data_IF_567770022467
#
_entry.id   IF_567770022467
#
_cell.length_a   1.000
_cell.length_b   1.000
_cell.length_c   1.000
_cell.angle_alpha   90.00
_cell.angle_beta   90.00
_cell.angle_gamma   90.00
#
_symmetry.space_group_name_H-M   'P 1'
#
loop_
_entity.id
_entity.type
_entity.pdbx_description
1 polymer ?
#
# COMPACT_ATOMS: atom_id res chain seq x y z
N UNK A 1 12.54 -0.65 13.60
CA UNK A 1 12.37 -1.51 12.60
C UNK A 1 12.61 -2.87 11.91
N UNK A 2 13.61 -3.15 12.16
CA UNK A 2 14.52 -4.43 11.35
C UNK A 2 14.02 -5.77 12.52
N UNK A 3 13.85 -5.44 13.63
CA UNK A 3 13.80 -6.72 14.66
C UNK A 3 11.89 -6.80 14.16
N UNK A 4 11.51 -5.89 14.10
CA UNK A 4 9.53 -6.28 14.22
C UNK A 4 9.53 -7.06 12.65
N UNK A 5 10.04 -6.14 11.97
CA UNK A 5 10.35 -7.42 10.56
C UNK A 5 10.64 -8.57 10.41
N UNK A 6 11.58 -8.67 10.94
CA UNK A 6 12.21 -9.88 11.26
C UNK A 6 10.98 -11.14 11.35
N UNK A 7 10.78 -10.68 12.64
CA UNK A 7 9.47 -11.22 13.29
C UNK A 7 8.32 -11.66 12.99
N UNK A 8 7.97 -10.28 12.19
CA UNK A 8 6.59 -10.91 11.11
C UNK A 8 6.94 -11.43 9.97
N UNK A 9 7.88 -11.48 9.21
CA UNK A 9 8.31 -12.21 8.12
C UNK A 9 8.62 -14.10 8.27
N UNK A 10 9.49 -14.18 9.51
CA UNK A 10 9.46 -15.51 10.49
C UNK A 10 8.49 -16.15 10.01
N UNK A 11 7.03 -15.37 10.24
CA UNK A 11 5.57 -16.36 10.66
C UNK A 11 5.48 -16.86 8.94
N UNK A 12 5.98 -16.26 8.07
CA UNK A 12 5.79 -16.14 6.76
C UNK A 12 6.32 -17.69 5.94
N UNK A 13 5.51 -18.63 5.28
CA UNK A 13 5.76 -19.47 4.75
C UNK A 13 6.25 -18.73 3.07
N UNK A 14 7.61 -18.50 3.44
CA UNK A 14 8.24 -17.68 2.25
C UNK A 14 8.26 -18.59 1.16
N UNK A 15 9.02 -19.61 0.77
CA UNK A 15 8.91 -20.97 -0.55
C UNK A 15 7.96 -20.54 -1.14
N UNK A 16 6.35 -20.56 -0.53
CA UNK A 16 5.51 -20.80 -0.84
C UNK A 16 4.55 -19.42 -1.05
N UNK A 17 5.08 -18.68 -0.84
CA UNK A 17 4.76 -17.22 -0.89
C UNK A 17 4.83 -16.84 -2.31
N UNK A 18 4.00 -16.62 -3.07
CA UNK A 18 3.73 -15.40 -4.57
C UNK A 18 4.64 -14.22 -4.79
N UNK A 19 4.38 -13.52 -3.94
CA UNK A 19 5.35 -12.16 -3.58
C UNK A 19 4.81 -11.36 -2.37
N UNK A 20 5.78 -10.54 -2.10
CA UNK A 20 5.47 -9.41 -0.77
C UNK A 20 5.28 -7.95 -1.29
N UNK A 21 4.51 -7.30 -0.42
CA UNK A 21 3.88 -5.93 -0.78
C UNK A 21 4.33 -5.67 0.77
N UNK A 22 5.36 -4.34 0.57
CA UNK A 22 5.54 -3.27 1.73
C UNK A 22 4.77 -2.23 1.56
N UNK A 23 3.81 -1.91 2.45
CA UNK A 23 2.72 -0.50 2.37
C UNK A 23 3.11 0.95 3.19
N UNK A 24 4.25 1.06 2.87
CA UNK A 24 5.25 2.30 2.95
C UNK A 24 5.94 2.70 4.48
N UNK A 25 6.06 3.76 4.69
CA UNK A 25 6.67 4.23 5.95
C UNK A 25 7.77 2.90 6.36
N UNK A 26 8.81 2.32 5.55
CA UNK A 26 9.64 1.38 5.97
C UNK A 26 11.26 2.16 6.66
N UNK A 27 10.77 3.76 6.38
CA UNK A 27 12.10 3.95 6.88
C UNK A 27 11.12 5.49 7.36
N UNK A 28 12.22 6.21 8.21
CA UNK A 28 11.80 7.57 8.67
C UNK A 28 11.78 8.88 7.42
N UNK A 29 12.46 8.97 6.80
CA UNK A 29 13.00 9.65 6.12
C UNK A 29 13.95 9.38 5.14
N UNK A 30 13.63 9.47 3.72
CA UNK A 30 14.82 9.07 2.51
C UNK A 30 16.28 10.05 2.65
N UNK A 31 16.97 10.19 3.68
CA UNK A 31 18.07 10.42 3.94
C UNK A 31 19.50 10.22 3.27
N UNK A 32 19.70 9.14 2.87
CA UNK A 32 20.76 8.27 2.31
C UNK A 32 20.24 6.78 1.19
N UNK A 33 20.83 6.75 0.76
CA UNK A 33 21.03 5.18 -0.40
C UNK A 33 21.17 4.21 1.16
N UNK A 34 22.20 4.17 1.91
CA UNK A 34 22.43 3.61 3.11
C UNK A 34 21.40 3.14 4.02
N UNK A 35 20.85 4.54 4.26
CA UNK A 35 19.54 4.28 5.18
C UNK A 35 18.10 3.76 4.14
N UNK A 36 17.87 3.69 3.51
CA UNK A 36 16.97 2.97 2.46
C UNK A 36 17.37 1.38 2.78
N UNK A 37 18.50 1.18 2.45
CA UNK A 37 19.13 -0.28 2.43
C UNK A 37 18.88 -0.65 3.85
N UNK A 38 19.87 -0.07 4.60
CA UNK A 38 19.96 -0.61 5.96
C UNK A 38 18.46 -0.51 6.73
N UNK A 39 17.84 0.19 6.67
CA UNK A 39 16.14 0.46 6.69
C UNK A 39 15.00 -0.98 7.06
N UNK A 40 15.28 -1.41 5.84
CA UNK A 40 14.41 -2.75 5.30
C UNK A 40 15.05 -3.65 4.63
N UNK A 41 15.66 -2.55 2.92
CA UNK A 41 16.08 -3.38 1.53
C UNK A 41 16.88 -4.76 2.09
N UNK A 42 18.15 -4.68 2.94
CA UNK A 42 18.89 -5.42 3.25
C UNK A 42 18.30 -7.01 3.71
N UNK A 43 17.79 -6.58 5.03
CA UNK A 43 16.19 -7.31 5.28
C UNK A 43 15.83 -8.24 4.52
N UNK A 44 14.85 -7.40 3.63
CA UNK A 44 14.12 -8.10 2.96
C UNK A 44 15.01 -9.22 1.61
N UNK A 45 16.35 -8.20 1.23
CA UNK A 45 17.21 -9.19 0.53
C UNK A 45 17.48 -10.43 1.18
N UNK A 46 17.73 -10.45 2.31
CA UNK A 46 18.80 -11.40 3.04
C UNK A 46 17.36 -12.79 3.16
N UNK A 47 16.11 -11.98 3.47
CA UNK A 47 15.11 -12.88 4.00
C UNK A 47 14.21 -13.65 2.09
N UNK A 48 14.03 -13.37 1.50
CA UNK A 48 13.05 -13.74 0.40
C UNK A 48 13.44 -12.90 -0.95
N UNK A 49 13.84 -11.48 -0.80
CA UNK A 49 13.51 -10.56 -2.06
C UNK A 49 14.18 -11.16 -3.32
N UNK A 50 15.76 -11.95 -2.97
CA UNK A 50 16.60 -12.76 -4.29
C UNK A 50 15.61 -13.43 -4.85
N UNK A 51 14.55 -14.13 -4.47
CA UNK A 51 13.74 -15.32 -5.10
C UNK A 51 12.13 -14.93 -4.87
N UNK A 52 11.68 -14.30 -4.15
CA UNK A 52 9.94 -13.57 -4.32
C UNK A 52 10.08 -12.23 -4.89
N UNK A 53 9.36 -12.28 -5.41
CA UNK A 53 9.12 -10.97 -5.77
C UNK A 53 8.41 -9.90 -4.52
N UNK A 54 8.93 -8.22 -5.03
CA UNK A 54 8.73 -7.44 -3.96
C UNK A 54 8.07 -6.03 -4.66
N UNK A 55 6.83 -5.92 -3.96
CA UNK A 55 5.77 -4.88 -4.53
C UNK A 55 5.98 -3.81 -3.68
N UNK A 56 5.91 -2.20 -3.71
CA UNK A 56 6.01 -1.35 -2.89
C UNK A 56 4.86 -0.26 -3.21
N UNK A 57 4.27 -0.10 -1.89
CA UNK A 57 3.28 1.27 -1.72
C UNK A 57 3.70 2.03 -1.38
N UNK A 58 4.27 3.34 -2.01
CA UNK A 58 5.33 4.10 -1.47
C UNK A 58 3.93 5.14 -0.12
N UNK A 59 5.39 5.23 1.25
CA UNK A 59 4.62 6.10 2.52
C UNK A 59 4.78 7.51 2.33
N UNK A 60 4.41 8.32 3.29
CA UNK A 60 4.37 9.61 2.75
C UNK A 60 5.85 9.93 3.88
N UNK A 61 6.64 9.00 4.22
CA UNK A 61 7.89 8.81 4.90
C UNK A 61 9.00 8.90 4.12
N UNK A 62 8.75 7.82 3.25
CA UNK A 62 9.68 7.93 1.90
C UNK A 62 9.84 9.20 1.07
N UNK A 63 8.34 9.66 0.97
CA UNK A 63 8.61 11.34 0.21
C UNK A 63 9.53 12.72 0.71
N UNK A 64 10.47 12.29 2.15
CA UNK A 64 11.14 13.08 3.05
C UNK A 64 12.25 12.94 2.93
N UNK A 65 13.47 13.52 3.05
CA UNK A 65 14.73 13.89 2.97
C UNK A 65 15.13 13.66 1.48
N UNK A 66 16.49 14.54 1.36
CA UNK A 66 17.72 15.08 0.55
C UNK A 66 17.37 13.48 -0.73
N UNK A 67 17.38 12.11 -0.24
CA UNK A 67 17.44 11.23 -1.17
C UNK A 67 15.67 10.77 -2.06
N UNK A 68 14.83 11.48 -1.50
CA UNK A 68 13.50 11.10 -1.53
C UNK A 68 13.30 11.06 -3.29
N UNK A 69 13.61 12.19 -3.94
CA UNK A 69 14.07 12.21 -5.40
C UNK A 69 14.35 10.72 -5.98
N UNK A 70 15.39 10.04 -5.84
CA UNK A 70 15.96 8.79 -6.07
C UNK A 70 15.22 7.76 -5.42
N UNK A 71 14.46 7.74 -4.55
CA UNK A 71 14.09 6.79 -4.09
C UNK A 71 12.88 5.57 -4.86
N UNK A 72 12.45 6.51 -5.59
CA UNK A 72 11.58 5.75 -7.27
C UNK A 72 12.15 5.11 -8.25
N UNK A 73 13.86 5.39 -7.93
CA UNK A 73 14.51 4.50 -9.17
C UNK A 73 15.14 3.11 -8.49
N UNK A 74 14.94 2.69 -6.87
CA UNK A 74 14.59 1.40 -6.78
C UNK A 74 13.66 0.76 -7.01
N UNK A 75 11.99 1.19 -7.13
CA UNK A 75 10.88 0.84 -7.25
C UNK A 75 10.17 1.34 -8.86
N UNK A 76 11.16 1.11 -9.81
CA UNK A 76 10.44 1.49 -10.89
C UNK A 76 9.24 0.76 -11.06
N UNK A 77 7.65 1.69 -10.79
CA UNK A 77 6.53 1.49 -11.51
C UNK A 77 6.03 1.54 -12.99
N UNK A 78 5.17 1.36 -13.36
CA UNK A 78 4.81 1.41 -14.68
C UNK A 78 4.95 2.75 -14.92
N UNK A 79 5.65 3.02 -15.87
CA UNK A 79 5.43 4.36 -16.95
C UNK A 79 6.52 5.70 -15.98
N UNK A 80 7.65 5.11 -14.99
CA UNK A 80 7.90 5.85 -14.38
C UNK A 80 7.15 6.28 -12.91
N UNK A 81 5.74 6.31 -12.87
CA UNK A 81 5.24 6.58 -11.84
C UNK A 81 5.57 5.37 -10.68
N UNK A 82 4.98 5.71 -9.11
CA UNK A 82 4.83 4.54 -8.36
C UNK A 82 3.64 4.06 -7.84
N UNK A 83 3.04 4.37 -9.13
CA UNK A 83 1.18 3.66 -8.91
C UNK A 83 1.30 2.94 -10.13
N UNK A 84 0.50 1.36 -9.78
CA UNK A 84 0.59 0.61 -10.64
C UNK A 84 -0.22 -0.13 -10.37
N UNK A 85 -0.35 -0.75 -11.39
CA UNK A 85 -1.75 -2.08 -11.27
C UNK A 85 -0.64 -3.57 -12.02
N UNK A 86 -0.91 -4.35 -11.17
CA UNK A 86 -0.84 -5.83 -11.55
C UNK A 86 -1.52 -7.33 -11.20
N UNK A 87 -1.62 -8.23 -12.36
CA UNK A 87 -2.33 -9.17 -11.64
C UNK A 87 -1.52 -10.32 -11.36
N UNK A 88 -2.06 -10.83 -10.20
CA UNK A 88 -1.78 -12.49 -10.04
C UNK A 88 -2.67 -13.56 -9.00
N UNK A 89 -2.34 -14.87 -10.54
CA UNK A 89 -3.95 -15.59 -10.29
C UNK A 89 -5.72 -14.42 -10.86
N UNK A 90 -6.46 -14.81 -10.19
CA UNK A 90 -7.50 -14.34 -10.09
C UNK A 90 -8.16 -12.85 -9.87
N UNK A 91 -6.52 -12.75 -9.06
CA UNK A 91 -6.95 -11.02 -8.78
C UNK A 91 -6.05 -10.08 -9.23
N UNK A 92 -6.95 -8.50 -9.41
CA UNK A 92 -5.89 -7.60 -9.91
C UNK A 92 -5.70 -6.21 -8.67
N UNK A 93 -4.36 -5.99 -8.67
CA UNK A 93 -3.62 -5.38 -7.59
C UNK A 93 -3.53 -3.59 -8.65
N UNK A 94 -4.20 -2.95 -7.32
CA UNK A 94 -3.96 -1.73 -7.64
C UNK A 94 -3.08 -0.85 -6.51
N UNK A 95 -1.58 -0.53 -6.72
CA UNK A 95 -0.73 0.10 -5.82
C UNK A 95 -0.83 1.18 -5.84
N UNK A 96 -1.25 2.12 -5.17
CA UNK A 96 -1.74 3.85 -5.17
C UNK A 96 -0.62 4.17 -4.18
N UNK A 97 -0.06 5.58 -4.63
CA UNK A 97 1.11 6.38 -4.27
C UNK A 97 0.71 7.75 -3.51
N UNK A 98 -0.39 7.77 -2.26
CA UNK A 98 -0.93 8.50 -1.64
C UNK A 98 0.12 9.67 -1.37
N UNK A 99 1.17 10.16 -1.74
CA UNK A 99 2.33 11.18 -1.37
C UNK A 99 1.85 11.57 0.53
N UNK A 100 1.90 12.97 0.75
CA UNK A 100 2.16 13.10 1.85
C UNK A 100 0.94 13.30 2.72
N UNK A 101 0.68 13.57 3.97
CA UNK A 101 -0.65 13.39 5.01
C UNK A 101 -0.94 14.67 4.82
N UNK A 102 0.03 16.27 4.82
CA UNK A 102 -0.55 17.46 5.29
C UNK A 102 -0.53 18.13 3.63
N UNK A 103 -0.91 19.60 3.75
CA UNK A 103 -1.23 19.89 2.33
C UNK A 103 -0.26 20.64 1.77
N UNK A 104 0.28 20.56 0.53
CA UNK A 104 1.45 21.16 -0.21
C UNK A 104 1.86 22.47 0.63
N UNK A 105 0.85 23.34 0.59
CA UNK A 105 0.78 24.70 1.69
C UNK A 105 1.83 24.48 3.20
N UNK A 106 2.07 23.09 3.28
CA UNK A 106 2.78 23.00 5.08
C UNK A 106 4.06 24.10 5.20
N UNK A 107 4.22 24.45 6.02
CA UNK A 107 5.72 24.99 6.23
C UNK A 107 7.03 23.61 6.20
N UNK A 108 6.16 22.07 6.61
CA UNK A 108 7.43 21.30 6.83
C UNK A 108 7.54 21.03 5.67
N UNK A 109 6.96 21.81 4.40
CA UNK A 109 7.60 20.88 3.01
C UNK A 109 8.25 22.28 1.73
N UNK A 110 8.27 23.20 2.74
CA UNK A 110 9.00 24.34 2.37
C UNK A 110 8.78 24.93 0.58
N UNK A 111 7.03 24.46 0.72
CA UNK A 111 7.21 24.87 -0.79
C UNK A 111 7.25 23.98 -2.27
N UNK A 112 8.02 22.86 -1.63
CA UNK A 112 8.80 22.08 -2.62
C UNK A 112 8.36 20.64 -2.87
N UNK A 113 6.97 20.34 -2.39
CA UNK A 113 5.78 19.54 -2.79
C UNK A 113 4.93 19.83 -3.70
N UNK A 114 3.77 18.90 -4.58
CA UNK A 114 2.96 19.27 -5.59
C UNK A 114 1.92 17.69 -5.53
N UNK A 115 2.16 17.56 -3.84
CA UNK A 115 1.18 16.11 -3.64
C UNK A 115 -0.07 15.97 -4.23
N UNK A 116 -0.52 17.31 -4.00
CA UNK A 116 -2.66 17.57 -4.60
C UNK A 116 -2.59 17.43 -6.09
N UNK A 117 -1.79 18.08 -6.59
CA UNK A 117 -1.97 17.98 -8.21
C UNK A 117 -1.29 16.59 -8.22
N UNK A 118 -0.33 15.89 -7.78
CA UNK A 118 -0.01 14.43 -8.21
C UNK A 118 -1.40 13.41 -7.95
N UNK A 119 -1.86 13.56 -6.52
CA UNK A 119 -3.49 13.13 -6.37
C UNK A 119 -4.11 12.74 -7.26
N UNK A 120 -4.20 14.20 -8.08
CA UNK A 120 -5.01 14.27 -9.09
C UNK A 120 -4.90 14.12 -10.47
N UNK A 121 -3.56 13.75 -10.75
CA UNK A 121 -3.17 13.09 -11.69
C UNK A 121 -3.34 11.61 -11.79
N UNK A 122 -3.27 11.09 -10.78
CA UNK A 122 -3.16 9.68 -10.48
C UNK A 122 -4.58 9.18 -10.35
N UNK A 123 -5.62 10.51 -9.60
CA UNK A 123 -7.18 10.22 -10.05
C UNK A 123 -7.51 9.63 -11.36
N UNK A 124 -6.82 10.11 -12.60
CA UNK A 124 -6.87 10.63 -13.95
C UNK A 124 -6.92 8.90 -14.40
N UNK A 125 -5.77 8.48 -14.00
CA UNK A 125 -5.40 7.07 -14.29
C UNK A 125 -5.92 6.33 -13.43
N UNK A 126 -6.34 6.34 -12.21
CA UNK A 126 -7.17 5.55 -11.87
C UNK A 126 -8.32 5.03 -12.41
N UNK A 127 -8.96 6.54 -13.03
CA UNK A 127 -10.30 6.27 -13.74
C UNK A 127 -10.24 4.99 -15.00
N UNK A 128 -9.15 5.74 -15.52
CA UNK A 128 -8.53 4.90 -16.70
C UNK A 128 -8.14 3.06 -16.75
N UNK A 129 -7.48 3.05 -15.43
CA UNK A 129 -6.85 1.15 -15.23
C UNK A 129 -8.12 1.07 -14.73
N UNK A 130 -9.30 1.15 -14.13
CA UNK A 130 -10.01 0.43 -13.73
C UNK A 130 -11.26 0.18 -14.64
N UNK A 131 -11.21 1.02 -15.71
CA UNK A 131 -11.73 0.12 -17.11
C UNK A 131 -11.22 -0.35 -17.97
N UNK A 132 -10.11 -0.69 -17.85
CA UNK A 132 -9.47 -1.96 -19.03
C UNK A 132 -9.43 -2.99 -18.53
N UNK A 133 -9.74 -4.25 -19.44
CA UNK A 133 -10.58 -5.49 -19.49
C UNK A 133 -9.42 -6.36 -18.41
N UNK A 134 -8.17 -6.33 -18.23
CA UNK A 134 -7.24 -6.81 -17.28
C UNK A 134 -8.29 -6.70 -15.71
N UNK A 135 -8.54 -5.37 -15.72
CA UNK A 135 -9.44 -5.25 -14.14
C UNK A 135 -10.78 -5.62 -13.94
N UNK A 136 -11.61 -5.62 -15.02
CA UNK A 136 -12.80 -6.02 -15.44
C UNK A 136 -13.08 -7.65 -15.19
N UNK A 137 -12.25 -8.06 -15.94
CA UNK A 137 -12.18 -9.47 -15.45
C UNK A 137 -11.16 -10.32 -14.55
N UNK A 138 -10.45 -9.73 -13.65
CA UNK A 138 -10.24 -9.93 -12.49
C UNK A 138 -11.28 -10.38 -11.43
N UNK A 139 -11.24 -11.39 -10.78
CA UNK A 139 -12.58 -12.06 -9.94
C UNK A 139 -12.38 -11.26 -9.12
N UNK A 140 -11.31 -10.97 -8.11
CA UNK A 140 -10.75 -9.74 -7.15
C UNK A 140 -10.06 -8.53 -7.66
N UNK A 141 -10.58 -7.79 -6.59
CA UNK A 141 -10.09 -6.52 -7.27
C UNK A 141 -9.50 -5.85 -5.87
N UNK A 142 -8.10 -5.92 -5.81
CA UNK A 142 -7.82 -5.14 -4.16
C UNK A 142 -6.93 -3.82 -4.28
N UNK A 143 -6.97 -3.20 -3.84
CA UNK A 143 -6.51 -1.61 -3.89
C UNK A 143 -5.94 -1.70 -2.07
N UNK A 144 -4.21 -1.05 -2.45
CA UNK A 144 -3.14 -0.50 -1.72
C UNK A 144 -3.16 0.68 -1.62
N UNK A 145 -3.21 0.88 -0.62
CA UNK A 145 -2.55 2.67 -0.95
C UNK A 145 -1.98 2.89 1.03
N UNK A 146 -1.14 3.95 1.23
CA UNK A 146 -0.14 3.85 2.08
C UNK A 146 -1.46 4.43 3.51
N UNK A 147 -1.87 5.22 2.84
CA UNK A 147 -2.67 6.56 3.52
C UNK A 147 -4.42 6.17 3.42
N UNK A 148 -5.24 5.89 4.54
CA UNK A 148 -6.64 4.94 4.82
C UNK A 148 -7.23 6.44 3.92
N UNK A 149 -8.38 5.94 3.39
CA UNK A 149 -9.50 6.56 2.63
C UNK A 149 -10.40 7.13 4.27
N UNK A 150 -10.30 8.29 4.82
CA UNK A 150 -11.06 8.97 6.07
C UNK A 150 -10.98 10.32 6.05
N UNK A 151 -11.63 10.74 7.43
CA UNK A 151 -12.12 12.64 7.45
C UNK A 151 -10.90 12.64 8.69
N UNK A 152 -9.48 12.09 8.38
CA UNK A 152 -8.64 12.31 9.28
C UNK A 152 -7.77 13.96 8.53
N UNK A 153 -6.75 13.45 8.20
CA UNK A 153 -5.73 14.54 8.16
C UNK A 153 -5.68 15.13 6.24
N UNK A 154 -5.10 15.74 5.95
CA UNK A 154 -5.03 16.37 4.78
C UNK A 154 -5.26 15.41 3.36
N UNK A 155 -4.42 14.61 3.45
CA UNK A 155 -3.91 13.58 3.20
C UNK A 155 -5.30 12.00 2.92
N UNK A 156 -5.68 11.81 4.03
CA UNK A 156 -6.76 10.90 4.48
C UNK A 156 -7.95 11.72 3.08
N UNK A 157 -8.31 12.86 3.86
CA UNK A 157 -9.41 13.68 2.61
C UNK A 157 -9.10 13.67 1.23
N UNK A 158 -7.73 13.95 1.00
CA UNK A 158 -7.41 13.35 -0.88
C UNK A 158 -7.88 12.38 -1.09
N UNK A 159 -7.55 11.58 -0.52
CA UNK A 159 -7.84 10.06 -0.90
C UNK A 159 -9.40 9.74 -0.88
N UNK A 160 -9.49 10.16 -0.19
CA UNK A 160 -11.27 9.93 -0.36
C UNK A 160 -11.92 10.82 -1.09
N UNK A 161 -11.63 12.27 -1.37
CA UNK A 161 -12.35 13.03 -2.31
C UNK A 161 -12.18 12.54 -3.96
N UNK A 162 -10.49 12.10 -3.88
CA UNK A 162 -10.31 11.72 -5.35
C UNK A 162 -10.30 10.55 -5.83
N UNK A 163 -10.13 9.12 -5.05
CA UNK A 163 -9.64 8.16 -5.12
C UNK A 163 -11.61 7.35 -4.99
N UNK A 164 -12.28 7.13 -4.07
CA UNK A 164 -12.94 6.58 -3.35
C UNK A 164 -14.19 6.59 -4.23
N UNK A 165 -14.51 7.55 -5.07
CA UNK A 165 -15.71 7.37 -6.36
C UNK A 165 -15.67 6.84 -7.20
N UNK A 166 -14.08 6.72 -7.33
CA UNK A 166 -13.78 6.07 -8.42
C UNK A 166 -13.61 4.45 -7.99
N UNK A 167 -12.78 4.41 -6.95
CA UNK A 167 -12.62 3.01 -6.78
C UNK A 167 -14.49 2.32 -6.39
N UNK A 168 -15.72 3.15 -5.81
CA UNK A 168 -16.82 2.82 -5.23
C UNK A 168 -17.84 2.20 -6.39
N UNK A 169 -17.30 3.00 -8.11
CA UNK A 169 -17.81 2.71 -8.85
C UNK A 169 -17.41 1.25 -9.73
N UNK A 170 -16.35 1.10 -9.80
CA UNK A 170 -15.49 0.05 -9.97
C UNK A 170 -15.32 -1.18 -9.11
N UNK A 171 -16.04 -0.94 -8.39
CA UNK A 171 -16.89 -2.13 -6.74
C UNK A 171 -15.12 -2.73 -6.76
N UNK A 172 -14.54 -2.45 -5.86
CA UNK A 172 -13.56 -2.95 -5.27
C UNK A 172 -13.59 -3.81 -4.21
N UNK A 173 -13.01 -5.19 -4.05
CA UNK A 173 -13.42 -5.69 -2.92
C UNK A 173 -12.84 -5.86 -1.59
N UNK A 174 -11.69 -4.81 -1.37
CA UNK A 174 -11.32 -4.24 -0.09
C UNK A 174 -10.02 -3.40 -0.92
N UNK A 175 -9.91 -2.59 0.22
CA UNK A 175 -8.64 -1.50 0.12
C UNK A 175 -7.73 -1.44 1.22
N UNK A 176 -6.13 -1.78 1.42
CA UNK A 176 -5.38 -2.19 2.37
C UNK A 176 -4.18 -1.04 2.27
N UNK A 177 -4.28 -0.43 3.84
CA UNK A 177 -3.85 0.64 4.62
C UNK A 177 -2.83 0.57 5.29
N UNK A 178 -1.76 1.67 5.50
CA UNK A 178 -1.44 1.57 7.20
C UNK A 178 -1.28 2.55 7.72
N UNK A 179 -0.45 3.77 7.59
CA UNK A 179 0.00 5.00 8.40
C UNK A 179 -0.02 5.25 9.49
N UNK A 180 -1.83 4.88 9.89
CA UNK A 180 -2.17 4.94 11.13
C UNK A 180 -1.22 4.36 12.30
N UNK A 181 -0.32 3.42 12.29
CA UNK A 181 -0.03 2.75 13.27
C UNK A 181 -0.41 1.74 13.94
N UNK A 182 -1.80 1.72 13.84
CA UNK A 182 -3.05 0.84 14.42
C UNK A 182 -3.49 -0.07 13.74
N UNK A 183 -3.87 -1.51 14.17
CA UNK A 183 -4.91 -1.82 13.42
C UNK A 183 -6.49 -1.36 13.51
N UNK A 184 -7.05 -1.29 12.56
CA UNK A 184 -8.55 -1.49 11.83
C UNK A 184 -9.05 -2.07 11.30
N UNK A 185 -10.38 -2.45 11.20
CA UNK A 185 -11.23 -2.91 9.85
C UNK A 185 -12.27 -2.10 10.27
N UNK A 186 -12.48 -1.28 8.86
CA UNK A 186 -13.65 -0.66 8.54
C UNK A 186 -14.70 -1.15 7.50
N UNK A 187 -16.22 -1.76 8.38
CA UNK A 187 -17.08 -2.21 6.90
C UNK A 187 -17.52 -0.70 6.18
N UNK A 188 -17.94 -1.45 4.85
CA UNK A 188 -18.33 -0.31 3.86
C UNK A 188 -19.94 0.62 4.51
N UNK A 189 -19.83 1.60 4.19
CA UNK A 189 -20.84 2.67 4.80
C UNK A 189 -21.14 3.09 3.43
N UNK A 190 -21.69 4.61 3.82
CA UNK A 190 -22.91 5.43 2.79
C UNK A 190 -20.96 5.67 1.61
N UNK A 191 -20.39 6.44 2.33
CA UNK A 191 -19.17 7.17 1.56
C UNK A 191 -17.92 5.92 0.86
N UNK A 192 -17.82 5.49 1.58
CA UNK A 192 -16.93 4.24 1.00
C UNK A 192 -17.37 2.84 1.14
N UNK A 193 -17.88 2.46 -0.09
CA UNK A 193 -18.83 0.79 0.37
C UNK A 193 -17.59 -0.47 -0.36
N UNK A 194 -16.87 -0.60 0.20
CA UNK A 194 -15.64 -1.47 0.43
C UNK A 194 -15.09 -1.31 1.95
N UNK A 195 -14.76 -2.33 2.02
CA UNK A 195 -14.24 -2.68 3.36
C UNK A 195 -12.71 -1.98 3.27
N UNK A 196 -12.24 -1.44 4.21
CA UNK A 196 -11.05 -0.94 4.74
C UNK A 196 -9.93 -1.38 5.78
N UNK A 197 -8.94 -2.68 5.56
CA UNK A 197 -7.95 -2.93 6.35
C UNK A 197 -6.84 -1.91 6.95
N UNK A 198 -6.76 -1.34 7.60
CA UNK A 198 -5.96 -0.33 8.38
C UNK A 198 -4.74 -1.42 8.94
N UNK A 199 -3.67 -1.18 8.84
CA UNK A 199 -2.77 -2.55 9.18
C UNK A 199 -2.00 -1.47 10.27
N UNK A 200 -1.35 -2.66 11.32
CA UNK A 200 -0.25 -1.45 11.87
C UNK A 200 1.13 -1.84 11.75
N UNK A 201 1.66 -1.12 11.83
CA UNK A 201 3.24 -1.18 11.64
C UNK A 201 4.08 -2.41 12.93
N UNK A 202 3.56 -3.40 13.91
CA UNK A 202 3.55 -4.52 14.35
C UNK A 202 2.72 -5.86 13.96
N UNK A 203 1.84 -5.58 12.65
CA UNK A 203 0.95 -7.00 11.83
C UNK A 203 1.47 -7.54 10.59
N UNK A 204 1.50 -8.32 10.23
CA UNK A 204 1.78 -8.86 8.64
C UNK A 204 -0.02 -9.14 8.54
N UNK A 205 -0.07 -8.77 7.33
CA UNK A 205 -1.57 -9.49 6.90
C UNK A 205 -1.17 -10.83 5.39
N UNK A 206 -1.52 -11.75 5.79
CA UNK A 206 -1.21 -12.96 4.70
C UNK A 206 -2.69 -13.16 4.42
N UNK A 207 -2.65 -12.90 3.04
CA UNK A 207 -3.61 -13.08 1.86
C UNK A 207 -3.52 -14.71 1.03
N UNK A 208 -4.38 -15.10 1.22
CA UNK A 208 -4.48 -16.30 0.33
C UNK A 208 -5.67 -16.35 -0.64
N UNK A 209 -5.52 -16.20 -1.88
CA UNK A 209 -6.16 -15.99 -2.81
C UNK A 209 -6.32 -17.32 -3.66
N UNK A 210 -7.88 -17.55 -3.87
CA UNK A 210 -8.61 -19.32 -4.78
C UNK A 210 -9.42 -18.73 -5.09
N UNK A 211 -9.85 -19.69 -6.58
CA UNK A 211 -11.33 -19.48 -6.99
C UNK A 211 -12.66 -19.66 -6.21
N UNK A 212 -12.68 -19.52 -5.20
CA UNK A 212 -13.54 -20.28 -3.95
C UNK A 212 -13.28 -18.37 -3.42
N UNK A 213 -12.26 -18.31 -2.72
CA UNK A 213 -12.40 -16.37 -1.56
C UNK A 213 -10.85 -15.97 -1.91
N UNK A 214 -11.22 -14.68 -1.28
CA UNK A 214 -9.68 -13.93 -1.17
C UNK A 214 -10.12 -14.04 0.15
N UNK A 215 -9.02 -14.63 1.19
CA UNK A 215 -8.54 -14.55 2.62
C UNK A 215 -7.48 -13.46 3.16
N UNK A 216 -8.20 -12.29 4.25
CA UNK A 216 -6.95 -11.60 4.10
C UNK A 216 -6.54 -12.15 5.84
N UNK A 217 -5.76 -12.49 6.70
CA UNK A 217 -6.03 -12.58 8.01
C UNK A 217 -4.66 -11.90 8.64
N UNK A 218 -4.97 -11.26 9.89
CA UNK A 218 -3.72 -10.18 10.19
C UNK A 218 -3.70 -10.66 11.21
N UNK A 219 -2.06 -10.40 11.24
CA UNK A 219 -1.28 -11.44 12.39
C UNK A 219 -0.81 -10.50 13.75
N UNK A 220 -0.23 -10.55 14.28
CA UNK A 220 0.69 -9.46 15.37
C UNK A 220 2.44 -10.83 15.50
N UNK A 221 3.05 -9.58 16.40
CA UNK A 221 4.51 -10.10 16.50
C UNK A 221 4.63 -11.71 16.63
N UNK A 222 3.73 -12.05 17.47
CA UNK A 222 3.62 -13.18 18.18
C UNK A 222 2.85 -14.62 17.51
N UNK A 223 2.76 -14.13 16.20
CA UNK A 223 1.90 -15.04 15.48
C UNK A 223 0.12 -15.16 16.07
N UNK A 224 -0.06 -14.05 16.98
CA UNK A 224 -1.66 -14.31 17.15
C UNK A 224 -2.42 -13.96 16.00
N UNK A 225 -3.52 -14.71 15.58
CA UNK A 225 -4.54 -14.19 14.69
C UNK A 225 -5.23 -12.77 15.47
N UNK A 226 -5.13 -11.25 15.12
CA UNK A 226 -5.57 -10.12 15.56
C UNK A 226 -7.16 -10.21 14.90
N UNK A 227 -7.06 -10.13 13.17
CA UNK A 227 -7.85 -10.24 12.60
C UNK A 227 -8.45 -10.69 11.12
N UNK A 228 -9.83 -10.94 10.56
CA UNK A 228 -9.88 -11.47 9.63
C UNK A 228 -10.69 -10.81 8.66
N UNK A 229 -10.56 -10.96 7.06
CA UNK A 229 -11.88 -10.09 6.28
C UNK A 229 -11.63 -11.44 5.43
N UNK A 230 -13.04 -12.15 4.63
CA UNK A 230 -12.85 -13.05 3.88
C UNK A 230 -14.22 -12.53 2.89
N UNK A 231 -13.86 -12.39 1.50
CA UNK A 231 -14.02 -12.42 0.02
C UNK A 231 -14.32 -13.02 -0.51
N UNK A 232 -15.72 -13.25 -0.68
CA UNK A 232 -16.32 -14.61 -1.87
C UNK A 232 -16.47 -14.79 -3.52
#
# INVERSE_FOLDING_TARGET
RNNVLKQLLNQVDLPNTSFVIFNGDMINASMSEAQVFGGFMDTAAALFASETPMYYSRGNHETRGPFASKFAGYFPGIDGHLYYMFTRGDACFIVLDCGEDKPDSDIEYSGITDMDNYRTEQAAWLANAVQTDTFKKAKYKIVIGHIPPASGWHGNQEVTQKFVPILNKAGIDVYIAAHEHRHRMQKPDETIKFPVIVNSNNNIIKAGISEKEARFRIFDTTGKLVDELIVL
#
